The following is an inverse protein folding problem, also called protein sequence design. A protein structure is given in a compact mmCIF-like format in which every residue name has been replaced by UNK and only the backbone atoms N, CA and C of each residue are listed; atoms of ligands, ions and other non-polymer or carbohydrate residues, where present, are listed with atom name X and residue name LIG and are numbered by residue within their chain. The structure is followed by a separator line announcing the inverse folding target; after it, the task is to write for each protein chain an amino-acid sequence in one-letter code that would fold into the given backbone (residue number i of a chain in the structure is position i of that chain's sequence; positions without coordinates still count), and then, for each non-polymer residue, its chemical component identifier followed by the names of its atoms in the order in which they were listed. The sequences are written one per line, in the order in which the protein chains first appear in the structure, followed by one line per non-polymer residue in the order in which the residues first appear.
data_IF_638667141622
#
_entry.id   IF_638667141622
#
_cell.length_a   1.000
_cell.length_b   1.000
_cell.length_c   1.000
_cell.angle_alpha   90.00
_cell.angle_beta   90.00
_cell.angle_gamma   90.00
#
_symmetry.space_group_name_H-M   'P 1'
#
loop_
_entity.id
_entity.type
_entity.pdbx_description
1 polymer ?
#
# COMPACT_ATOMS: atom_id res chain seq x y z
N UNK A 1 -1.57 6.41 -15.32
CA UNK A 1 -1.31 6.46 -14.14
C UNK A 1 -1.82 4.94 -13.37
N UNK A 2 -3.26 4.45 -14.56
CA UNK A 2 -3.62 2.88 -13.58
C UNK A 2 -2.69 1.52 -13.82
N UNK A 3 -2.40 1.52 -14.50
CA UNK A 3 -1.31 0.76 -15.00
C UNK A 3 -0.02 0.48 -13.87
N UNK A 4 0.91 1.13 -13.63
CA UNK A 4 1.76 1.31 -13.19
C UNK A 4 1.45 0.89 -11.51
N UNK A 5 0.16 0.96 -11.11
CA UNK A 5 -0.30 -0.07 -10.08
C UNK A 5 -0.49 -0.89 -9.64
N UNK A 6 -0.31 -1.54 -10.64
CA UNK A 6 -0.63 -3.40 -10.50
C UNK A 6 0.44 -3.83 -10.37
N UNK A 7 1.53 -3.16 -11.26
CA UNK A 7 3.13 -3.80 -11.68
C UNK A 7 3.44 -3.60 -10.32
N UNK A 8 3.03 -2.41 -9.58
CA UNK A 8 4.06 -2.38 -8.13
C UNK A 8 3.27 -2.91 -6.99
N UNK A 9 1.65 -3.85 -6.99
CA UNK A 9 1.03 -4.04 -5.94
C UNK A 9 1.52 -5.93 -6.35
N UNK A 10 1.91 -6.51 -7.59
CA UNK A 10 2.20 -7.17 -8.00
C UNK A 10 4.01 -7.89 -7.20
N UNK A 11 4.83 -6.33 -7.15
CA UNK A 11 6.20 -6.70 -6.57
C UNK A 11 5.30 -6.98 -4.74
N UNK A 12 4.40 -5.82 -4.50
CA UNK A 12 4.12 -6.43 -2.52
C UNK A 12 3.68 -7.47 -2.74
N UNK A 13 2.95 -7.78 -3.42
CA UNK A 13 2.46 -9.33 -3.17
C UNK A 13 3.90 -10.36 -3.06
N UNK A 14 4.14 -10.12 -4.13
CA UNK A 14 5.83 -11.61 -4.36
C UNK A 14 6.36 -11.33 -2.76
N UNK A 15 6.44 -9.66 -2.22
CA UNK A 15 7.37 -9.62 -0.93
C UNK A 15 6.82 -10.39 0.25
N UNK A 16 5.37 -9.97 0.32
CA UNK A 16 4.16 -10.68 1.11
C UNK A 16 4.24 -12.17 1.18
N UNK A 17 4.12 -12.66 -0.21
CA UNK A 17 4.05 -14.01 -0.06
C UNK A 17 5.36 -14.94 0.28
N UNK A 18 6.44 -14.22 -0.25
CA UNK A 18 7.76 -14.75 0.17
C UNK A 18 8.26 -14.41 1.20
N UNK A 19 8.16 -13.54 2.13
CA UNK A 19 8.26 -12.61 3.21
C UNK A 19 9.12 -14.16 4.23
N UNK A 20 8.77 -14.87 4.16
CA UNK A 20 9.40 -16.24 5.05
C UNK A 20 10.57 -17.00 4.85
N UNK A 21 11.09 -16.26 3.05
CA UNK A 21 11.73 -17.29 2.24
C UNK A 21 13.64 -17.18 2.94
N UNK A 22 14.19 -17.52 3.03
CA UNK A 22 15.46 -16.84 3.39
C UNK A 22 16.81 -16.52 2.49
N UNK A 23 16.32 -17.20 1.32
CA UNK A 23 17.58 -17.01 -0.40
C UNK A 23 16.85 -18.05 -0.82
N UNK A 24 16.86 -17.51 -2.27
CA UNK A 24 16.38 -17.82 -3.32
C UNK A 24 15.31 -17.12 -4.12
N UNK A 25 15.28 -17.12 -5.28
CA UNK A 25 14.20 -16.39 -5.84
C UNK A 25 13.06 -17.35 -6.33
N UNK A 26 11.74 -17.40 -5.79
CA UNK A 26 10.55 -18.22 -6.34
C UNK A 26 10.29 -17.51 -7.84
N UNK A 27 10.71 -18.77 -8.64
CA UNK A 27 10.51 -18.20 -10.37
C UNK A 27 8.77 -18.66 -10.41
N UNK A 28 8.34 -19.13 -10.06
CA UNK A 28 7.07 -19.95 -10.12
C UNK A 28 5.84 -18.72 -9.85
N UNK A 29 6.40 -17.86 -8.54
CA UNK A 29 5.63 -16.61 -8.36
C UNK A 29 5.54 -15.57 -9.25
N UNK A 30 6.95 -15.15 -9.46
CA UNK A 30 7.35 -14.44 -10.50
C UNK A 30 6.65 -14.57 -12.17
N UNK A 31 6.98 -15.68 -12.05
CA UNK A 31 6.10 -15.85 -13.45
C UNK A 31 4.50 -15.63 -13.28
N UNK A 32 4.11 -15.92 -12.45
CA UNK A 32 2.75 -15.70 -12.50
C UNK A 32 2.15 -14.38 -11.95
N UNK A 33 2.84 -13.98 -11.07
CA UNK A 33 2.29 -12.13 -11.25
C UNK A 33 2.71 -11.73 -12.51
N UNK A 34 4.04 -12.03 -13.49
CA UNK A 34 4.53 -11.49 -14.46
C UNK A 34 2.98 -11.38 -15.46
N UNK A 35 3.06 -13.52 -15.43
CA UNK A 35 1.84 -13.11 -16.49
C UNK A 35 0.36 -12.56 -16.54
N UNK A 36 -0.13 -12.57 -15.17
CA UNK A 36 -1.01 -11.92 -14.32
C UNK A 36 -1.03 -10.15 -14.69
N UNK A 37 0.31 -9.70 -14.54
CA UNK A 37 -0.23 -8.18 -14.51
C UNK A 37 -0.06 -7.60 -16.45
N UNK A 38 0.89 -8.93 -17.13
CA UNK A 38 0.72 -8.77 -18.69
C UNK A 38 -1.23 -9.13 -19.26
N UNK A 39 -1.94 -10.01 -18.74
CA UNK A 39 -3.00 -10.45 -18.94
C UNK A 39 -3.66 -9.09 -18.41
N UNK A 40 -3.46 -8.54 -16.93
CA UNK A 40 -4.26 -7.34 -17.07
C UNK A 40 -4.06 -6.51 -17.64
N UNK A 41 -3.06 -5.68 -17.93
CA UNK A 41 -2.55 -4.65 -19.30
C UNK A 41 -3.18 -4.91 -20.74
N UNK A 42 -3.06 -6.38 -21.37
CA UNK A 42 -3.55 -7.00 -22.36
C UNK A 42 -5.47 -6.34 -22.78
N UNK A 43 -5.79 -6.66 -21.34
CA UNK A 43 -7.08 -6.86 -21.21
C UNK A 43 -7.88 -5.03 -21.26
N UNK A 44 -7.10 -4.63 -20.48
CA UNK A 44 -7.16 -3.14 -19.94
C UNK A 44 -7.09 -1.92 -21.45
N UNK A 45 -6.10 -2.48 -22.30
CA UNK A 45 -6.04 -1.91 -23.66
C UNK A 45 -7.22 -1.97 -24.49
N UNK A 46 -7.81 -3.61 -24.66
CA UNK A 46 -8.63 -3.88 -25.44
C UNK A 46 -10.02 -2.96 -24.93
N UNK A 47 -10.50 -3.02 -23.73
CA UNK A 47 -11.38 -3.13 -23.23
C UNK A 47 -12.00 -1.24 -22.89
N UNK A 48 -10.86 -0.72 -22.59
CA UNK A 48 -10.81 0.30 -22.05
C UNK A 48 -11.78 0.88 -20.60
N UNK A 49 -12.31 0.13 -20.31
CA UNK A 49 -13.05 0.60 -19.18
C UNK A 49 -12.42 0.79 -17.91
N UNK A 50 -12.25 1.55 -16.80
CA UNK A 50 -11.79 1.97 -15.70
C UNK A 50 -12.19 1.10 -14.39
N UNK A 51 -13.41 0.58 -14.53
CA UNK A 51 -14.03 -0.47 -13.84
C UNK A 51 -12.84 -2.14 -13.48
N UNK A 52 -13.07 -2.47 -15.03
CA UNK A 52 -11.92 -3.68 -15.23
C UNK A 52 -10.54 -3.57 -14.26
N UNK A 53 -10.10 -2.29 -14.07
CA UNK A 53 -8.52 -1.94 -14.20
C UNK A 53 -9.19 -2.31 -12.32
N UNK A 54 -10.36 -1.34 -11.83
CA UNK A 54 -10.31 -0.85 -10.21
C UNK A 54 -10.70 -2.26 -9.70
N UNK A 55 -11.32 -3.02 -10.41
CA UNK A 55 -11.22 -4.59 -9.95
C UNK A 55 -10.42 -5.78 -9.77
N UNK A 56 -9.57 -5.39 -10.89
CA UNK A 56 -8.33 -5.67 -10.73
C UNK A 56 -7.58 -5.61 -9.41
N UNK A 57 -7.35 -4.30 -9.92
CA UNK A 57 -6.20 -3.57 -8.29
C UNK A 57 -7.28 -3.98 -7.27
N UNK A 58 -8.06 -3.56 -6.92
CA UNK A 58 -8.94 -4.17 -5.89
C UNK A 58 -8.77 -5.73 -5.12
N UNK A 59 -8.50 -6.52 -5.96
CA UNK A 59 -8.36 -8.03 -5.69
C UNK A 59 -6.52 -8.38 -5.27
N UNK A 60 -5.88 -7.16 -6.15
CA UNK A 60 -4.41 -7.49 -5.81
C UNK A 60 -4.31 -6.42 -4.56
N UNK A 61 -4.99 -5.82 -3.84
CA UNK A 61 -4.94 -5.21 -2.79
C UNK A 61 -5.43 -5.90 -1.39
N UNK A 62 -6.46 -7.04 -1.49
CA UNK A 62 -6.86 -8.24 -0.72
C UNK A 62 -6.21 -8.60 -0.64
N UNK A 63 -5.55 -9.22 -1.49
CA UNK A 63 -4.83 -10.37 -1.42
C UNK A 63 -3.60 -9.98 -0.70
N UNK A 64 -2.73 -8.45 -0.41
CA UNK A 64 -1.71 -8.38 0.70
C UNK A 64 -2.42 -7.84 1.66
N UNK A 65 -3.56 -7.53 1.96
CA UNK A 65 -4.19 -7.54 2.95
C UNK A 65 -4.80 -9.01 3.72
N UNK A 66 -4.92 -9.77 3.24
CA UNK A 66 -5.08 -11.19 3.81
C UNK A 66 -3.98 -11.43 4.12
N UNK A 67 -2.73 -11.80 2.85
CA UNK A 67 -1.78 -12.31 3.38
C UNK A 67 -0.58 -11.59 4.83
N UNK A 68 -0.74 -10.30 4.87
CA UNK A 68 -0.45 -9.80 6.03
C UNK A 68 -1.19 -9.71 7.03
N UNK A 69 -2.00 -9.83 7.11
CA UNK A 69 -3.15 -10.25 8.63
C UNK A 69 -2.89 -11.82 8.85
N UNK A 70 -1.99 -12.61 8.04
CA UNK A 70 -2.23 -14.10 8.37
C UNK A 70 -0.78 -14.03 9.32
N UNK A 71 0.36 -13.10 8.32
CA UNK A 71 2.07 -13.16 8.76
C UNK A 71 1.49 -12.48 10.60
N UNK A 72 0.75 -11.26 10.61
CA UNK A 72 0.48 -10.48 11.74
C UNK A 72 -0.02 -11.80 12.59
N UNK A 73 -0.76 -12.73 12.50
CA UNK A 73 -1.41 -13.74 13.45
C UNK A 73 -0.27 -14.55 13.65
N UNK A 74 0.53 -14.85 13.06
CA UNK A 74 1.63 -16.06 13.23
C UNK A 74 2.66 -15.06 14.34
N UNK A 75 3.06 -14.43 13.72
CA UNK A 75 3.84 -13.25 14.62
C UNK A 75 3.21 -12.96 15.61
N UNK A 76 2.27 -12.85 15.99
CA UNK A 76 1.41 -12.55 17.59
C UNK A 76 1.79 -13.48 18.31
N UNK A 77 2.09 -14.96 17.96
CA UNK A 77 1.93 -16.37 18.85
C UNK A 77 3.59 -15.91 19.54
N UNK A 78 4.66 -15.27 18.96
CA UNK A 78 5.86 -15.84 18.99
C UNK A 78 6.38 -14.46 19.41
N UNK A 79 6.06 -12.90 18.75
CA UNK A 79 7.02 -11.92 19.48
C UNK A 79 5.61 -10.96 19.22
N UNK A 80 5.16 -10.35 20.57
CA UNK A 80 3.98 -9.22 20.59
C UNK A 80 4.61 -8.26 20.56
N UNK A 81 6.01 -7.74 21.15
CA UNK A 81 6.03 -6.34 20.52
C UNK A 81 6.44 -5.93 19.08
N UNK A 82 6.79 -7.16 17.76
CA UNK A 82 6.46 -7.49 16.72
C UNK A 82 5.51 -6.98 15.84
N UNK A 83 4.58 -7.56 16.73
CA UNK A 83 3.05 -7.58 16.38
C UNK A 83 2.40 -6.42 16.64
N UNK A 84 2.64 -5.49 17.90
CA UNK A 84 2.10 -4.54 17.81
C UNK A 84 2.49 -2.91 17.22
N UNK A 85 3.61 -3.25 16.87
CA UNK A 85 4.70 -2.23 15.77
C UNK A 85 4.12 -2.66 14.20
N UNK A 86 4.11 -3.62 13.97
CA UNK A 86 3.05 -4.00 12.74
C UNK A 86 1.59 -4.02 12.55
N UNK A 87 1.21 -3.59 13.81
CA UNK A 87 -0.39 -3.33 13.92
C UNK A 87 -0.76 -2.03 13.26
N UNK A 88 0.01 -1.12 14.24
CA UNK A 88 0.38 0.38 14.12
C UNK A 88 0.42 0.89 12.45
N UNK A 89 1.30 -0.06 11.96
CA UNK A 89 1.75 0.58 10.49
C UNK A 89 0.20 -0.21 9.68
N UNK A 90 -0.23 -1.35 10.15
CA UNK A 90 -0.91 -1.59 8.85
C UNK A 90 -2.42 -0.82 9.16
N UNK A 91 -3.10 -0.89 10.51
CA UNK A 91 -3.91 0.22 10.93
C UNK A 91 -3.62 1.46 10.08
N UNK A 92 -2.18 2.31 10.30
CA UNK A 92 -1.77 3.18 9.14
C UNK A 92 -2.48 3.49 8.00
N UNK A 93 -1.81 2.21 7.33
CA UNK A 93 -1.73 2.39 6.39
C UNK A 93 -3.61 1.94 5.25
N UNK A 94 -4.25 1.15 6.28
CA UNK A 94 -5.29 0.66 5.97
C UNK A 94 -5.89 2.16 6.08
N UNK A 95 -6.15 2.64 7.26
CA UNK A 95 -7.00 3.81 7.29
C UNK A 95 -6.65 4.91 6.26
N UNK A 96 -5.20 5.07 5.59
CA UNK A 96 -4.90 6.40 5.03
C UNK A 96 -5.60 5.67 3.49
N UNK A 97 -5.67 4.28 3.34
CA UNK A 97 -6.12 3.90 1.92
C UNK A 97 -7.66 3.91 1.81
N UNK A 98 -8.05 3.29 3.06
CA UNK A 98 -9.61 3.68 3.19
C UNK A 98 -10.24 5.11 3.16
N UNK A 99 -9.58 6.12 3.77
CA UNK A 99 -9.91 7.83 3.21
C UNK A 99 -9.79 8.02 2.20
N UNK A 100 -8.61 7.64 1.56
CA UNK A 100 -8.23 8.20 0.44
C UNK A 100 -9.22 7.82 -0.45
N UNK A 101 -9.95 6.12 -0.51
CA UNK A 101 -10.86 5.73 -1.37
C UNK A 101 -12.08 6.25 -1.28
N UNK A 102 -12.86 6.95 0.45
CA UNK A 102 -13.75 7.41 0.07
C UNK A 102 -13.72 8.64 -0.37
N UNK A 103 -12.16 9.66 -0.57
CA UNK A 103 -12.56 10.83 -1.27
C UNK A 103 -12.79 10.58 -2.25
N UNK A 104 -11.87 9.82 -3.65
CA UNK A 104 -12.20 9.52 -4.38
C UNK A 104 -13.58 9.33 -4.70
N UNK A 105 -14.41 8.27 -4.41
CA UNK A 105 -16.30 8.20 -4.64
C UNK A 105 -16.78 9.45 -3.93
N UNK A 106 -16.44 10.33 -3.58
CA UNK A 106 -17.10 11.30 -3.31
C UNK A 106 -16.76 12.42 -4.72
N UNK A 107 -15.43 12.54 -5.04
CA UNK A 107 -14.95 13.31 -5.95
C UNK A 107 -15.53 12.64 -7.28
N UNK A 108 -15.33 11.25 -7.77
CA UNK A 108 -16.40 10.57 -8.47
C UNK A 108 -17.90 10.84 -9.16
N UNK A 109 -18.57 11.34 -7.98
CA UNK A 109 -20.69 11.36 -7.82
C UNK A 109 -20.50 12.75 -7.52
N UNK A 110 -20.27 13.67 -6.92
CA UNK A 110 -20.28 15.11 -6.84
C UNK A 110 -19.04 15.74 -7.85
N UNK A 111 -18.43 14.74 -9.01
CA UNK A 111 -17.54 16.02 -10.18
C UNK A 111 -17.84 17.09 -10.43
N UNK A 112 -19.02 17.40 -10.71
CA UNK A 112 -19.96 18.16 -11.37
C UNK A 112 -19.96 19.31 -10.00
N UNK A 113 -20.42 19.36 -9.24
CA UNK A 113 -20.80 20.23 -7.69
C UNK A 113 -19.32 20.39 -7.73
N UNK A 114 -18.01 20.18 -7.53
CA UNK A 114 -16.95 20.32 -6.72
C UNK A 114 -16.37 21.08 -8.05
N UNK A 115 -16.39 21.11 -9.65
CA UNK A 115 -15.94 21.86 -10.45
C UNK A 115 -16.34 22.88 -10.21
N UNK A 116 -18.06 23.13 -10.41
CA UNK A 116 -18.75 24.22 -10.21
C UNK A 116 -18.27 25.33 -9.25
N UNK A 117 -17.91 24.57 -7.64
CA UNK A 117 -17.65 25.35 -6.61
C UNK A 117 -16.24 25.72 -6.89
N UNK A 118 -15.10 25.06 -7.60
CA UNK A 118 -14.01 25.77 -8.43
C UNK A 118 -14.21 26.46 -8.82
N UNK A 119 -14.64 26.49 -9.81
CA UNK A 119 -14.77 27.60 -11.02
C UNK A 119 -15.60 29.22 -10.42
N UNK A 120 -16.32 28.75 -9.14
CA UNK A 120 -16.73 30.25 -8.36
C UNK A 120 -15.77 31.07 -7.27
N UNK A 121 -14.84 29.97 -7.27
CA UNK A 121 -13.91 30.41 -6.13
C UNK A 121 -12.52 31.21 -6.76
N UNK A 122 -12.13 31.90 -5.91
CA UNK A 122 -10.45 32.41 -6.05
C UNK A 122 -9.79 31.34 -6.68
N UNK A 123 -8.31 31.16 -7.21
CA UNK A 123 -7.91 30.47 -7.78
C UNK A 123 -7.07 29.63 -6.48
N UNK A 124 -6.99 30.28 -5.56
CA UNK A 124 -5.82 30.24 -4.16
C UNK A 124 -6.90 28.88 -3.39
N UNK A 125 -8.02 29.18 -3.50
CA UNK A 125 -9.09 27.89 -2.67
C UNK A 125 -9.02 26.95 -3.60
N UNK A 126 -9.10 26.74 -4.61
CA UNK A 126 -9.71 25.92 -5.72
C UNK A 126 -8.24 24.61 -5.27
N UNK A 127 -7.51 24.45 -4.76
CA UNK A 127 -6.70 23.09 -4.05
C UNK A 127 -7.52 22.54 -3.23
N UNK A 128 -8.55 23.40 -2.44
CA UNK A 128 -8.91 22.51 -1.24
C UNK A 128 -10.53 21.95 -1.49
N UNK A 129 -11.13 22.36 -2.60
CA UNK A 129 -11.96 21.26 -3.40
C UNK A 129 -11.71 20.21 -4.35
N UNK A 130 -10.44 19.95 -4.63
CA UNK A 130 -9.93 18.66 -5.54
C UNK A 130 -9.62 17.92 -5.16
N UNK A 131 -10.64 16.68 -4.25
CA UNK A 131 -10.78 15.77 -3.77
C UNK A 131 -9.75 14.64 -4.38
N UNK A 132 -9.67 14.45 -5.72
CA UNK A 132 -8.70 13.77 -6.25
C UNK A 132 -7.57 13.51 -6.18
N UNK A 133 -6.65 14.98 -5.84
CA UNK A 133 -5.77 15.20 -5.55
C UNK A 133 -5.18 14.80 -3.78
N UNK A 134 -6.15 14.61 -3.09
CA UNK A 134 -6.12 14.49 -1.46
C UNK A 134 -6.23 12.43 -1.69
N UNK A 135 -7.13 11.91 -2.96
CA UNK A 135 -6.95 10.76 -3.10
C UNK A 135 -5.29 10.15 -3.37
N UNK A 136 -4.63 10.80 -4.24
CA UNK A 136 -2.98 10.40 -4.70
C UNK A 136 -2.54 10.81 -3.32
N UNK A 137 -2.67 11.90 -2.36
CA UNK A 137 -1.95 12.08 -1.10
C UNK A 137 -1.83 10.82 -0.36
N UNK A 138 -3.52 10.44 0.03
CA UNK A 138 -3.28 9.05 1.12
C UNK A 138 -2.97 7.89 0.22
N UNK A 139 -3.32 7.85 -0.62
CA UNK A 139 -2.87 6.31 -1.81
C UNK A 139 -1.10 6.32 -1.33
N UNK A 140 -0.51 7.78 -1.99
CA UNK A 140 0.48 7.63 -1.88
C UNK A 140 1.64 7.39 -0.21
N UNK A 141 0.91 8.30 1.09
CA UNK A 141 0.86 7.77 2.11
C UNK A 141 0.53 5.90 2.61
N UNK A 142 -0.58 5.47 2.25
CA UNK A 142 -0.73 4.02 2.34
C UNK A 142 0.22 3.19 1.46
N UNK A 143 0.82 3.68 0.53
CA UNK A 143 1.74 2.72 -0.20
C UNK A 143 3.04 2.82 0.75
N UNK A 144 3.38 3.81 1.06
CA UNK A 144 4.92 4.23 1.83
C UNK A 144 4.86 3.43 2.93
N UNK A 145 3.56 3.60 3.62
CA UNK A 145 3.62 2.52 5.04
C UNK A 145 3.68 1.10 4.74
N UNK A 146 2.68 0.66 3.63
CA UNK A 146 2.44 -0.54 3.68
C UNK A 146 4.15 -1.01 2.75
N UNK A 147 5.06 -0.40 2.03
CA UNK A 147 5.82 -0.81 1.90
C UNK A 147 7.38 -0.92 3.23
N UNK A 148 7.03 0.31 4.24
CA UNK A 148 7.59 0.36 5.62
C UNK A 148 7.02 -1.29 6.06
N UNK A 149 6.14 -1.61 6.20
CA UNK A 149 5.14 -2.32 6.79
C UNK A 149 5.98 -4.01 5.82
N UNK A 150 6.16 -4.09 5.00
CA UNK A 150 6.58 -5.13 4.35
C UNK A 150 8.43 -5.34 4.57
N UNK A 151 9.00 -4.44 4.62
CA UNK A 151 10.23 -4.52 5.40
C UNK A 151 10.47 -4.91 6.67
N UNK A 152 9.35 -4.63 7.55
CA UNK A 152 9.66 -4.69 8.61
C UNK A 152 8.89 -6.06 8.60
N UNK A 153 7.94 -6.76 8.55
CA UNK A 153 8.07 -8.18 8.52
C UNK A 153 9.15 -9.21 7.93
N UNK A 154 9.72 -8.46 6.79
CA UNK A 154 11.17 -9.33 6.59
C UNK A 154 11.49 -9.26 7.57
N UNK A 155 12.45 -8.09 8.23
CA UNK A 155 13.29 -7.74 9.49
C UNK A 155 12.87 -8.94 10.47
N UNK A 156 11.63 -9.35 10.84
CA UNK A 156 11.26 -10.20 11.90
C UNK A 156 10.97 -11.38 11.46
N UNK A 157 10.90 -11.88 10.44
CA UNK A 157 11.19 -13.49 9.53
C UNK A 157 12.20 -13.92 9.22
N UNK A 158 13.02 -13.08 9.42
CA UNK A 158 14.65 -13.23 9.15
C UNK A 158 15.20 -13.04 10.74
N UNK A 159 14.70 -12.97 11.76
CA UNK A 159 15.32 -12.65 13.09
C UNK A 159 16.14 -11.68 13.04
N UNK A 160 15.95 -10.53 12.73
CA UNK A 160 17.35 -9.59 12.67
C UNK A 160 16.24 -8.46 13.46
N UNK A 161 15.51 -8.08 13.79
CA UNK A 161 14.99 -7.09 14.15
C UNK A 161 15.66 -6.40 15.18
N UNK A 162 16.07 -7.28 16.29
CA UNK A 162 17.34 -6.33 17.10
C UNK A 162 17.89 -5.49 16.47
N UNK A 163 18.24 -5.36 15.53
CA UNK A 163 19.20 -4.70 15.10
C UNK A 163 18.75 -3.24 14.28
N UNK A 164 17.59 -3.67 14.32
CA UNK A 164 16.80 -1.80 13.82
C UNK A 164 15.80 -1.53 14.99
N UNK A 165 15.00 -0.67 14.44
CA UNK A 165 13.93 0.17 15.96
C UNK A 165 13.00 0.88 14.25
N UNK A 166 11.95 0.47 14.67
CA UNK A 166 10.66 1.37 13.96
C UNK A 166 10.71 3.01 14.67
N UNK A 167 11.32 4.14 13.69
CA UNK A 167 10.94 5.38 14.19
C UNK A 167 9.83 6.07 13.26
N UNK A 168 10.04 7.09 14.02
CA UNK A 168 9.14 8.32 13.40
C UNK A 168 9.31 9.53 13.19
N UNK A 169 9.41 10.07 11.28
CA UNK A 169 9.70 11.53 11.14
C UNK A 169 8.65 12.41 11.31
N UNK A 170 9.01 13.34 12.44
CA UNK A 170 8.52 14.38 12.83
C UNK A 170 7.21 13.80 12.94
N UNK A 171 7.14 12.84 14.10
CA UNK A 171 6.08 11.84 14.65
C UNK A 171 4.98 11.41 14.00
N UNK A 172 5.26 11.76 12.46
CA UNK A 172 3.88 11.28 11.48
C UNK A 172 4.68 10.28 10.84
N UNK A 173 5.78 10.26 10.24
CA UNK A 173 6.69 9.63 9.00
C UNK A 173 6.71 8.68 9.40
N UNK A 174 6.43 6.64 9.71
CA UNK A 174 7.23 5.72 9.68
C UNK A 174 8.50 5.20 9.10
N UNK A 175 9.36 5.08 9.50
CA UNK A 175 10.89 4.28 8.92
C UNK A 175 11.54 3.74 10.04
N UNK A 176 12.33 2.72 8.97
CA UNK A 176 12.86 1.84 9.75
C UNK A 176 14.64 2.18 9.80
N UNK A 177 15.17 2.39 11.23
CA UNK A 177 16.26 2.82 11.31
C UNK A 177 17.27 1.39 11.87
N UNK A 178 18.76 2.25 11.63
CA UNK A 178 19.47 0.99 12.32
C UNK A 178 19.62 1.12 13.49
N UNK A 179 19.22 0.50 14.61
CA UNK A 179 20.11 0.05 16.12
C UNK A 179 21.09 0.49 16.31
N UNK A 180 21.91 1.91 17.05
CA UNK A 180 23.20 2.33 17.10
C UNK A 180 23.46 0.95 18.30
N UNK A 181 24.86 0.53 17.49
CA UNK A 181 25.66 -0.18 18.49
C UNK A 181 25.49 0.43 20.19
N UNK A 182 24.91 -0.47 21.52
CA UNK A 182 25.35 0.29 22.57
C UNK A 182 26.91 0.36 22.69
N UNK A 183 27.52 1.08 23.02
CA UNK A 183 28.85 0.99 23.62
C UNK A 183 28.92 0.77 25.33
#
# INVERSE_FOLDING_TARGET
DELPMVYCTCVCIYCVLRADVKTGTDVYVSLALFAYSAIVTLVYLQIRKPVFHQVAYGIEVFVVLIRSSMHQMEIRKTNMRAYAEMNQLFGLGVSAFAVAFALWNVDNVFCHNLRAIRNALPAFMSPFFQLHAYWHIGTAIGCYVSIVYQQYLRLVKLGVMDKYRLRRAALIVPYIDRAEKSN
#
